data_IF_169155999538
#
_entry.id   IF_169155999538
#
_cell.length_a   1.000
_cell.length_b   1.000
_cell.length_c   1.000
_cell.angle_alpha   90.00
_cell.angle_beta   90.00
_cell.angle_gamma   90.00
#
_symmetry.space_group_name_H-M   'P 1'
#
loop_
_entity.id
_entity.type
_entity.pdbx_description
1 polymer ?
#
# COMPACT_ATOMS: atom_id res chain seq x y z
N UNK A 1 -0.88 -10.35 -21.55
CA UNK A 1 -0.64 -10.31 -22.71
C UNK A 1 0.32 -11.33 -23.31
N UNK A 2 1.83 -10.33 -23.64
CA UNK A 2 2.66 -11.23 -23.92
C UNK A 2 3.56 -11.65 -23.01
N UNK A 3 4.00 -11.67 -21.60
CA UNK A 3 4.51 -12.33 -20.54
C UNK A 3 3.68 -13.99 -20.96
N UNK A 4 2.31 -14.01 -21.05
CA UNK A 4 1.85 -15.08 -20.92
C UNK A 4 1.67 -16.06 -22.13
N UNK A 5 2.06 -15.55 -23.22
CA UNK A 5 2.88 -16.10 -24.25
C UNK A 5 3.95 -16.20 -24.33
N UNK A 6 4.91 -15.56 -23.82
CA UNK A 6 6.13 -15.80 -23.50
C UNK A 6 6.37 -17.09 -23.02
N UNK A 7 5.79 -17.88 -21.45
CA UNK A 7 5.87 -18.50 -20.35
C UNK A 7 5.11 -19.79 -21.52
N UNK A 8 3.80 -19.38 -22.22
CA UNK A 8 3.42 -20.73 -22.84
C UNK A 8 3.88 -21.05 -24.07
N UNK A 9 4.93 -20.09 -25.12
CA UNK A 9 5.88 -20.76 -25.46
C UNK A 9 6.97 -21.44 -25.18
N UNK A 10 7.64 -20.67 -24.15
CA UNK A 10 8.73 -21.39 -23.39
C UNK A 10 8.37 -22.47 -22.92
N UNK A 11 7.21 -23.22 -22.23
CA UNK A 11 6.89 -24.31 -21.28
C UNK A 11 6.65 -25.61 -22.44
N UNK A 12 5.64 -25.20 -23.76
CA UNK A 12 5.44 -25.58 -25.06
C UNK A 12 6.67 -26.52 -25.43
N UNK A 13 7.66 -25.29 -25.89
CA UNK A 13 8.97 -25.97 -26.38
C UNK A 13 10.09 -26.67 -25.52
N UNK A 14 9.83 -26.62 -24.05
CA UNK A 14 10.42 -27.46 -23.33
C UNK A 14 9.84 -28.70 -23.36
N UNK A 15 8.57 -28.94 -23.29
CA UNK A 15 7.78 -30.31 -23.34
C UNK A 15 7.97 -30.96 -24.75
N UNK A 16 7.94 -30.10 -25.84
CA UNK A 16 8.45 -30.80 -27.04
C UNK A 16 9.61 -31.77 -27.18
N UNK A 17 10.72 -30.53 -26.67
CA UNK A 17 12.53 -31.11 -26.57
C UNK A 17 12.58 -32.21 -26.03
N UNK A 18 11.41 -32.51 -24.80
CA UNK A 18 11.24 -33.43 -23.33
C UNK A 18 11.15 -34.81 -24.61
N UNK A 19 9.88 -34.74 -24.68
CA UNK A 19 8.74 -36.12 -25.58
C UNK A 19 10.21 -36.39 -26.88
N UNK A 20 10.30 -35.37 -27.65
CA UNK A 20 12.02 -35.73 -28.64
C UNK A 20 12.64 -36.46 -28.13
N UNK A 21 13.67 -36.20 -26.38
CA UNK A 21 14.59 -36.97 -26.11
C UNK A 21 13.97 -38.05 -25.69
N UNK A 22 12.95 -38.69 -25.13
CA UNK A 22 12.19 -39.99 -24.51
C UNK A 22 11.97 -40.65 -26.40
N UNK A 23 11.45 -40.06 -27.90
CA UNK A 23 11.73 -40.76 -28.42
C UNK A 23 13.10 -41.40 -29.00
N UNK A 24 14.19 -40.30 -29.10
CA UNK A 24 15.25 -40.79 -29.36
C UNK A 24 16.09 -41.87 -28.70
N UNK A 25 15.74 -41.75 -27.19
CA UNK A 25 15.93 -43.06 -26.42
C UNK A 25 14.99 -44.40 -26.28
N UNK A 26 14.10 -44.18 -26.40
CA UNK A 26 13.45 -45.73 -27.04
C UNK A 26 13.94 -46.19 -28.29
N UNK A 27 14.10 -45.46 -29.74
CA UNK A 27 14.70 -45.59 -30.98
C UNK A 27 15.76 -46.60 -31.18
N UNK A 28 16.82 -45.36 -30.26
CA UNK A 28 18.43 -45.62 -30.20
C UNK A 28 18.89 -47.19 -29.06
N UNK A 29 17.48 -46.94 -28.04
CA UNK A 29 17.87 -48.13 -27.00
C UNK A 29 17.68 -49.40 -27.46
N UNK A 30 16.60 -49.57 -27.94
CA UNK A 30 15.35 -50.57 -28.97
C UNK A 30 16.92 -51.08 -30.03
N UNK A 31 17.47 -50.14 -30.62
CA UNK A 31 18.14 -51.06 -31.51
C UNK A 31 19.55 -51.66 -31.04
N UNK A 32 19.85 -50.98 -30.08
CA UNK A 32 21.16 -51.37 -28.98
C UNK A 32 20.55 -52.79 -28.06
N UNK A 33 18.81 -52.64 -27.49
CA UNK A 33 18.41 -53.81 -27.16
C UNK A 33 18.89 -54.94 -28.20
N UNK A 34 18.48 -55.09 -29.56
CA UNK A 34 18.67 -56.21 -30.70
C UNK A 34 19.61 -56.45 -30.58
N UNK A 35 20.57 -55.54 -30.95
CA UNK A 35 21.81 -56.28 -31.02
C UNK A 35 22.72 -57.03 -30.02
N UNK A 36 21.90 -57.30 -29.11
CA UNK A 36 22.67 -57.64 -27.61
C UNK A 36 24.02 -56.76 -26.90
N UNK A 37 23.60 -55.78 -27.23
CA UNK A 37 24.95 -54.69 -26.62
C UNK A 37 24.04 -54.21 -25.03
N UNK A 38 23.02 -54.03 -24.68
CA UNK A 38 21.94 -53.91 -23.55
C UNK A 38 20.74 -54.80 -23.47
N UNK A 39 20.76 -55.21 -21.86
CA UNK A 39 19.53 -55.66 -21.96
C UNK A 39 18.47 -54.91 -22.12
N UNK A 40 17.22 -55.94 -21.88
CA UNK A 40 15.96 -55.02 -21.53
C UNK A 40 15.74 -54.01 -20.12
N UNK A 41 16.48 -54.97 -19.43
CA UNK A 41 16.15 -54.05 -18.39
C UNK A 41 16.73 -52.63 -18.06
N UNK A 42 18.35 -52.75 -18.91
CA UNK A 42 18.90 -51.37 -18.99
C UNK A 42 18.14 -50.55 -19.92
N UNK A 43 17.14 -51.23 -20.66
CA UNK A 43 16.64 -49.62 -21.24
C UNK A 43 15.33 -49.89 -20.77
N UNK A 44 14.55 -50.23 -19.91
CA UNK A 44 13.54 -50.39 -19.03
C UNK A 44 13.70 -48.52 -18.03
N UNK A 45 15.28 -49.36 -17.04
CA UNK A 45 15.91 -48.71 -15.92
C UNK A 45 16.39 -47.16 -16.92
N UNK A 46 17.11 -46.92 -17.78
CA UNK A 46 16.91 -45.47 -18.64
C UNK A 46 16.00 -44.86 -19.07
N UNK A 47 14.64 -45.28 -19.27
CA UNK A 47 13.47 -44.59 -19.52
C UNK A 47 13.37 -44.15 -18.19
N UNK A 48 13.20 -45.14 -17.25
CA UNK A 48 12.59 -44.66 -15.53
C UNK A 48 13.47 -43.44 -15.16
N UNK A 49 14.84 -43.22 -15.69
CA UNK A 49 15.75 -42.15 -15.60
C UNK A 49 15.08 -41.13 -16.01
N UNK A 50 15.21 -41.07 -17.46
CA UNK A 50 14.95 -39.74 -17.94
C UNK A 50 13.58 -39.38 -17.42
N UNK A 51 12.77 -40.06 -17.49
CA UNK A 51 11.14 -39.43 -16.94
C UNK A 51 11.70 -38.79 -15.59
N UNK A 52 12.18 -39.27 -14.52
CA UNK A 52 12.76 -38.76 -13.44
C UNK A 52 13.05 -37.20 -13.87
N UNK A 53 14.33 -37.54 -14.52
CA UNK A 53 15.09 -36.19 -14.87
C UNK A 53 14.31 -35.13 -15.42
N UNK A 54 12.71 -35.73 -15.98
CA UNK A 54 12.30 -35.08 -16.91
C UNK A 54 11.50 -34.04 -15.97
N UNK A 55 10.74 -34.63 -14.74
CA UNK A 55 10.20 -33.97 -13.84
C UNK A 55 10.52 -32.91 -13.09
N UNK A 56 12.13 -33.31 -12.20
CA UNK A 56 12.99 -32.59 -11.96
C UNK A 56 12.96 -31.02 -13.01
N UNK A 57 13.49 -31.25 -14.11
CA UNK A 57 13.26 -30.23 -15.39
C UNK A 57 12.35 -28.77 -15.14
N UNK A 58 10.88 -29.76 -15.26
CA UNK A 58 9.74 -29.50 -15.43
C UNK A 58 9.71 -28.39 -13.99
N UNK A 59 9.76 -29.53 -12.87
CA UNK A 59 9.85 -28.48 -11.34
C UNK A 59 10.59 -26.99 -11.32
N UNK A 60 11.39 -27.23 -11.52
CA UNK A 60 12.63 -26.02 -12.14
C UNK A 60 12.01 -24.82 -12.99
N UNK A 61 11.41 -25.45 -14.01
CA UNK A 61 10.94 -24.06 -15.25
C UNK A 61 9.54 -24.05 -14.21
N UNK A 62 8.99 -24.23 -13.21
CA UNK A 62 7.68 -23.80 -12.53
C UNK A 62 8.38 -22.58 -11.70
N UNK A 63 9.60 -22.90 -10.89
CA UNK A 63 10.23 -21.76 -9.84
C UNK A 63 10.79 -20.63 -11.03
N UNK A 64 11.04 -20.57 -12.58
CA UNK A 64 11.19 -19.68 -12.92
C UNK A 64 10.21 -18.43 -13.14
N UNK A 65 8.72 -19.63 -13.69
CA UNK A 65 7.68 -18.30 -13.75
C UNK A 65 7.48 -17.60 -12.18
N UNK A 66 7.28 -18.25 -10.94
CA UNK A 66 7.25 -17.78 -10.08
C UNK A 66 8.60 -16.86 -9.30
N UNK A 67 9.39 -16.58 -9.70
CA UNK A 67 10.90 -15.59 -10.14
C UNK A 67 10.27 -14.89 -11.03
N UNK A 68 9.92 -14.82 -12.12
CA UNK A 68 9.16 -13.75 -13.56
C UNK A 68 8.45 -12.99 -12.73
N UNK A 69 7.18 -13.69 -11.83
CA UNK A 69 6.15 -12.99 -10.95
C UNK A 69 6.37 -11.98 -10.20
N UNK A 70 7.58 -12.68 -9.36
CA UNK A 70 8.02 -11.95 -7.95
C UNK A 70 8.72 -10.80 -8.27
N UNK A 71 9.69 -10.86 -9.71
CA UNK A 71 10.50 -9.78 -10.04
C UNK A 71 9.75 -8.40 -10.63
N UNK A 72 8.48 -8.87 -11.24
CA UNK A 72 7.61 -7.86 -11.68
C UNK A 72 6.16 -7.54 -11.09
N UNK A 73 6.58 -8.19 -9.70
CA UNK A 73 5.31 -7.54 -8.75
C UNK A 73 6.23 -6.89 -8.01
N UNK A 74 8.14 -6.97 -7.48
CA UNK A 74 8.71 -5.97 -7.02
C UNK A 74 8.55 -4.87 -8.01
N UNK A 75 9.27 -4.92 -8.97
CA UNK A 75 9.25 -3.75 -9.63
C UNK A 75 7.95 -2.59 -9.36
N UNK A 76 7.01 -3.14 -8.93
CA UNK A 76 6.19 -2.56 -8.83
C UNK A 76 5.73 -1.50 -7.72
N UNK A 77 6.23 -2.63 -6.59
CA UNK A 77 6.87 -1.95 -5.22
C UNK A 77 7.43 -0.44 -5.12
N UNK A 78 8.73 -1.03 -5.90
CA UNK A 78 9.51 -0.09 -5.73
C UNK A 78 9.41 1.10 -6.60
N UNK A 79 8.49 1.17 -7.11
CA UNK A 79 8.08 2.27 -8.17
C UNK A 79 7.23 2.88 -7.45
N UNK A 80 6.26 2.67 -6.38
CA UNK A 80 5.50 3.04 -5.56
C UNK A 80 6.72 3.94 -4.18
N UNK A 81 7.61 3.43 -4.44
CA UNK A 81 8.77 4.17 -3.23
C UNK A 81 9.51 4.63 -3.56
N UNK A 82 9.87 4.32 -4.71
CA UNK A 82 11.06 5.66 -5.68
C UNK A 82 9.92 7.14 -6.41
N UNK A 83 8.87 7.04 -6.00
CA UNK A 83 7.68 7.89 -6.10
C UNK A 83 8.18 9.34 -5.68
N UNK A 84 9.22 10.46 -6.71
CA UNK A 84 9.71 11.77 -5.88
C UNK A 84 8.76 12.44 -5.40
N UNK A 85 8.91 12.99 -4.17
CA UNK A 85 7.65 14.30 -4.09
C UNK A 85 7.43 15.75 -5.77
N UNK A 86 6.96 16.06 -5.68
CA UNK A 86 7.11 17.25 -6.65
C UNK A 86 7.22 18.33 -5.80
N UNK A 87 6.71 18.28 -4.02
CA UNK A 87 7.19 20.03 -3.73
C UNK A 87 8.19 19.58 -3.45
N UNK A 88 8.68 21.08 -3.46
CA UNK A 88 10.19 21.59 -2.93
C UNK A 88 10.48 21.23 -1.77
N UNK A 89 11.49 20.74 -1.49
CA UNK A 89 12.08 20.56 0.16
C UNK A 89 12.19 21.80 0.76
N UNK A 90 11.44 22.10 1.54
CA UNK A 90 11.36 23.20 2.56
C UNK A 90 12.11 22.52 3.46
N UNK A 91 13.33 23.42 4.23
CA UNK A 91 14.18 22.89 5.78
C UNK A 91 13.26 22.80 6.60
N UNK A 92 12.52 24.17 6.64
CA UNK A 92 12.36 24.65 8.26
C UNK A 92 11.04 23.57 8.69
N UNK A 93 10.49 23.31 7.89
CA UNK A 93 9.36 22.53 8.65
C UNK A 93 8.18 22.78 9.01
N UNK A 94 8.03 24.54 9.05
CA UNK A 94 7.23 25.35 9.10
C UNK A 94 6.11 25.66 7.82
N UNK A 95 5.06 25.68 8.60
CA UNK A 95 3.83 25.58 7.42
C UNK A 95 2.77 26.91 7.74
N UNK A 96 2.75 27.85 7.20
CA UNK A 96 1.89 28.98 7.01
C UNK A 96 0.86 28.49 5.67
N UNK A 97 -0.34 28.59 6.11
CA UNK A 97 -1.79 28.60 5.37
C UNK A 97 -1.89 29.94 5.53
N UNK A 98 -2.39 30.65 4.81
CA UNK A 98 -3.06 31.87 4.81
C UNK A 98 -4.20 32.35 3.56
N UNK A 99 -5.39 32.42 3.95
CA UNK A 99 -6.58 32.69 3.45
C UNK A 99 -6.82 31.25 2.30
N UNK A 100 -6.51 29.96 2.81
CA UNK A 100 -6.86 29.10 1.90
C UNK A 100 -7.68 28.73 1.04
N UNK A 101 -8.35 28.63 0.02
CA UNK A 101 -9.50 28.74 -0.45
C UNK A 101 -9.05 27.49 -1.39
N UNK A 102 -10.07 26.25 -1.54
CA UNK A 102 -9.62 25.18 -2.46
C UNK A 102 -11.29 24.30 -2.90
N UNK A 103 -11.18 24.41 -4.22
CA UNK A 103 -12.12 23.09 -4.53
C UNK A 103 -11.27 22.69 -5.45
N UNK A 104 -12.06 21.43 -5.79
CA UNK A 104 -11.69 20.07 -6.63
C UNK A 104 -12.25 20.43 -7.99
N UNK A 105 -10.86 20.02 -9.13
CA UNK A 105 -11.27 20.68 -10.23
C UNK A 105 -12.27 19.73 -11.17
N UNK A 106 -12.68 18.62 -10.51
CA UNK A 106 -13.84 17.85 -10.48
C UNK A 106 -15.69 18.42 -10.83
N UNK A 107 -15.38 19.32 -9.54
CA UNK A 107 -16.58 20.22 -8.92
C UNK A 107 -15.71 21.32 -8.32
N UNK A 108 -15.88 22.59 -9.74
CA UNK A 108 -15.54 23.56 -9.45
C UNK A 108 -16.36 24.64 -8.84
N UNK A 109 -17.54 24.50 -8.70
CA UNK A 109 -18.73 25.28 -7.94
C UNK A 109 -19.06 25.03 -6.45
N UNK A 110 -18.11 23.60 -5.87
CA UNK A 110 -18.25 23.15 -4.74
C UNK A 110 -17.34 23.40 -3.83
N UNK A 111 -16.85 24.57 -3.12
CA UNK A 111 -15.29 24.96 -2.58
C UNK A 111 -15.65 24.13 -1.24
N UNK A 112 -14.46 23.86 -1.34
CA UNK A 112 -14.44 22.65 0.06
C UNK A 112 -13.55 23.09 1.48
N UNK A 113 -12.65 24.42 0.94
CA UNK A 113 -12.05 24.83 2.19
C UNK A 113 -12.45 26.44 1.37
N UNK A 114 -12.44 27.49 2.97
CA UNK A 114 -13.09 28.82 2.77
C UNK A 114 -12.38 29.71 3.70
N UNK A 115 -11.27 30.36 3.15
CA UNK A 115 -10.72 31.22 3.97
C UNK A 115 -9.51 30.54 5.03
N UNK A 116 -9.43 29.23 5.18
CA UNK A 116 -8.71 28.61 5.59
C UNK A 116 -7.47 29.21 6.02
N UNK A 117 -6.95 29.89 7.54
CA UNK A 117 -5.44 30.11 8.01
C UNK A 117 -5.38 29.60 9.01
N UNK A 118 -4.20 29.18 8.86
CA UNK A 118 -3.66 28.02 10.01
C UNK A 118 -1.73 28.17 10.18
N UNK A 119 -1.24 27.96 11.46
CA UNK A 119 0.26 27.78 10.99
C UNK A 119 0.59 26.49 12.22
N UNK A 120 1.84 25.51 11.56
CA UNK A 120 2.55 24.68 11.89
C UNK A 120 3.48 25.00 12.65
N UNK A 121 3.83 25.01 13.46
CA UNK A 121 5.51 24.89 13.95
C UNK A 121 5.92 23.69 13.68
N UNK A 122 7.47 23.78 13.39
CA UNK A 122 8.18 22.78 13.64
C UNK A 122 8.03 21.75 14.66
N UNK A 123 8.09 20.85 14.18
CA UNK A 123 7.92 18.76 15.76
C UNK A 123 6.63 19.12 15.58
N UNK A 124 5.51 20.23 15.37
CA UNK A 124 4.31 19.92 16.17
C UNK A 124 3.39 18.86 15.62
N UNK A 125 1.88 18.68 16.24
CA UNK A 125 1.12 17.66 15.66
C UNK A 125 -0.10 18.88 15.46
N UNK A 126 -0.87 19.20 14.49
CA UNK A 126 -1.99 19.33 14.79
C UNK A 126 -3.05 18.78 14.04
N UNK A 127 -4.08 18.57 15.00
CA UNK A 127 -5.14 17.67 13.93
C UNK A 127 -6.11 18.28 13.79
N UNK A 128 -7.18 18.43 12.65
CA UNK A 128 -8.13 18.42 12.35
C UNK A 128 -9.42 17.92 11.80
N UNK A 129 -10.21 18.56 13.02
CA UNK A 129 -11.92 17.44 13.14
C UNK A 129 -13.06 18.15 12.56
N UNK A 130 -13.88 17.98 12.84
CA UNK A 130 -15.27 18.29 11.71
C UNK A 130 -16.48 17.26 11.54
N UNK A 131 -17.65 17.53 11.10
CA UNK A 131 -18.74 16.63 10.71
C UNK A 131 -18.54 15.94 9.64
N UNK A 132 -19.44 15.17 9.39
CA UNK A 132 -18.73 14.40 7.74
C UNK A 132 -19.47 15.03 7.08
N UNK A 133 -18.81 15.58 6.38
CA UNK A 133 -19.27 16.39 4.97
C UNK A 133 -18.60 18.19 5.32
N UNK A 134 -18.14 18.72 6.08
CA UNK A 134 -17.78 19.98 6.26
C UNK A 134 -16.32 20.49 5.70
N UNK A 135 -15.66 20.57 4.42
CA UNK A 135 -14.90 20.59 3.75
C UNK A 135 -13.81 19.21 4.24
N UNK A 136 -13.88 17.90 5.01
CA UNK A 136 -13.02 17.09 5.30
C UNK A 136 -12.65 16.38 4.07
N UNK A 137 -11.44 16.65 3.56
CA UNK A 137 -10.58 15.93 2.88
C UNK A 137 -11.49 14.94 1.85
N UNK A 138 -12.39 14.57 1.19
CA UNK A 138 -13.23 13.58 -0.10
C UNK A 138 -12.10 13.34 -1.09
N UNK A 139 -10.95 12.45 -0.14
CA UNK A 139 -10.53 11.84 -2.03
C UNK A 139 -11.27 10.93 -2.62
N UNK A 140 -11.26 11.26 -4.27
CA UNK A 140 -11.70 10.39 -4.85
C UNK A 140 -10.66 9.35 -5.25
N UNK A 141 -11.00 8.07 -5.02
CA UNK A 141 -10.29 6.86 -4.87
C UNK A 141 -9.51 6.73 -6.39
N UNK A 142 -8.32 7.25 -6.18
CA UNK A 142 -7.53 7.57 -7.34
C UNK A 142 -7.04 6.06 -7.99
N UNK A 143 -7.51 5.37 -9.50
CA UNK A 143 -6.89 4.33 -9.74
C UNK A 143 -5.35 4.49 -9.74
N UNK A 144 -4.75 3.50 -8.34
CA UNK A 144 -3.14 2.91 -9.02
C UNK A 144 -3.59 1.82 -8.98
N UNK A 145 -2.51 2.14 -10.67
CA UNK A 145 -2.40 0.73 -11.45
C UNK A 145 -2.89 0.51 -12.67
N UNK A 146 -1.54 0.70 -13.93
CA UNK A 146 -1.37 -0.07 -15.34
C UNK A 146 -2.14 -1.22 -14.93
N UNK A 147 -2.90 -1.30 -15.94
CA UNK A 147 -3.21 -2.77 -15.93
C UNK A 147 -4.41 -3.93 -14.66
N UNK A 148 -4.95 -3.18 -14.02
CA UNK A 148 -5.95 -4.16 -13.08
C UNK A 148 -5.96 -4.86 -11.90
N UNK A 149 -4.56 -4.63 -11.62
CA UNK A 149 -4.69 -5.58 -9.87
C UNK A 149 -4.64 -4.52 -9.54
N UNK A 150 -5.56 -4.43 -8.12
CA UNK A 150 -6.41 -3.44 -6.93
C UNK A 150 -5.15 -3.62 -5.68
N UNK A 151 -4.20 -3.72 -5.37
CA UNK A 151 -3.61 -3.18 -4.25
C UNK A 151 -5.17 -3.17 -3.04
N UNK A 152 -4.92 -3.38 -1.94
CA UNK A 152 -6.01 -2.81 -0.98
C UNK A 152 -5.51 -1.75 -0.53
N UNK A 153 -6.78 -1.24 0.53
CA UNK A 153 -6.51 -0.24 1.45
C UNK A 153 -5.56 0.08 1.91
N UNK A 154 -5.23 -1.29 2.88
CA UNK A 154 -4.04 -1.35 4.03
C UNK A 154 -2.69 -1.57 3.31
N UNK A 155 -2.59 -2.14 2.12
CA UNK A 155 -1.66 -2.69 1.52
C UNK A 155 -0.82 -1.26 0.87
N UNK A 156 -1.93 -0.36 0.05
CA UNK A 156 -1.09 1.26 -0.27
C UNK A 156 -0.81 2.04 0.91
N UNK A 157 -1.58 1.54 2.14
CA UNK A 157 -1.43 2.41 3.81
C UNK A 157 0.38 2.12 3.97
N UNK A 158 0.43 0.69 4.35
CA UNK A 158 1.23 0.04 4.64
C UNK A 158 2.74 0.36 3.38
N UNK A 159 2.70 0.92 2.40
CA UNK A 159 3.77 1.21 1.67
C UNK A 159 3.84 2.15 1.47
N UNK A 160 3.03 3.19 1.89
CA UNK A 160 3.18 4.83 2.13
C UNK A 160 3.75 5.41 3.63
N UNK A 161 3.52 4.21 4.52
CA UNK A 161 4.61 4.51 5.89
C UNK A 161 5.68 4.10 5.51
N UNK A 162 5.96 2.73 5.35
CA UNK A 162 7.35 2.77 4.62
C UNK A 162 8.12 3.50 3.77
N UNK A 163 7.70 4.04 3.18
CA UNK A 163 8.15 5.36 2.44
C UNK A 163 8.46 6.44 3.16
N UNK A 164 7.16 6.76 3.83
CA UNK A 164 7.44 7.66 4.86
C UNK A 164 8.86 7.52 5.78
N UNK A 165 9.16 6.29 6.26
CA UNK A 165 10.13 5.93 7.11
C UNK A 165 11.43 5.97 6.24
N UNK A 166 11.94 6.12 4.71
CA UNK A 166 12.63 5.60 4.21
C UNK A 166 13.09 7.08 3.98
N UNK A 167 12.30 7.76 3.66
CA UNK A 167 12.61 9.25 2.60
C UNK A 167 12.81 10.38 3.83
N UNK A 168 12.41 10.05 5.25
CA UNK A 168 12.49 10.94 6.82
C UNK A 168 11.75 12.20 6.04
N UNK A 169 10.60 12.84 5.80
CA UNK A 169 9.97 13.48 5.59
C UNK A 169 9.97 14.50 6.50
N UNK A 170 10.24 16.16 6.64
CA UNK A 170 10.18 16.51 7.86
C UNK A 170 8.95 17.19 8.19
N UNK A 171 7.66 17.35 7.23
CA UNK A 171 6.82 17.13 7.46
C UNK A 171 5.85 16.19 6.79
N UNK A 172 4.43 15.56 7.94
CA UNK A 172 3.89 14.49 7.42
C UNK A 172 2.49 14.90 7.76
N UNK A 173 1.50 14.65 6.45
CA UNK A 173 0.21 14.63 6.41
C UNK A 173 -0.31 13.45 6.04
N UNK A 174 -1.31 13.16 7.36
CA UNK A 174 -2.04 12.05 7.44
C UNK A 174 -3.18 11.71 7.25
N UNK A 175 -3.89 11.59 6.29
CA UNK A 175 -5.35 11.47 6.14
C UNK A 175 -6.06 10.16 6.45
N UNK A 176 -6.87 10.13 7.24
CA UNK A 176 -7.71 9.30 8.07
C UNK A 176 -6.57 8.08 8.15
N UNK A 177 -5.50 7.74 8.54
CA UNK A 177 -4.55 6.99 8.26
C UNK A 177 -4.82 5.72 9.18
N UNK A 178 -5.34 5.85 9.92
CA UNK A 178 -6.01 4.34 10.79
C UNK A 178 -7.03 3.87 10.34
N UNK A 179 -8.22 4.40 9.21
CA UNK A 179 -9.36 4.01 9.37
C UNK A 179 -9.61 2.75 8.29
N UNK A 180 -8.53 2.52 7.89
CA UNK A 180 -8.77 1.13 6.86
C UNK A 180 -7.64 0.14 7.52
N UNK A 181 -7.32 0.42 8.98
CA UNK A 181 -6.73 -0.87 9.20
C UNK A 181 -7.89 -2.02 10.26
N UNK A 182 -7.42 -3.50 9.88
CA UNK A 182 -7.68 -4.57 10.56
C UNK A 182 -7.43 -4.63 11.81
N UNK A 183 -8.56 -5.15 12.83
CA UNK A 183 -8.22 -4.97 13.76
C UNK A 183 -7.32 -5.66 14.60
N UNK A 184 -6.83 -6.73 13.93
CA UNK A 184 -5.52 -7.69 14.54
C UNK A 184 -4.25 -6.96 14.12
N UNK A 185 -4.23 -5.85 13.14
CA UNK A 185 -3.01 -5.48 13.25
C UNK A 185 -2.61 -4.24 13.30
N UNK A 186 -4.09 -3.55 14.07
CA UNK A 186 -3.76 -1.89 14.06
C UNK A 186 -2.76 -1.51 15.51
N UNK A 187 -2.45 -2.06 16.62
CA UNK A 187 -1.45 -1.78 17.65
C UNK A 187 -0.15 -1.88 16.98
N UNK A 188 0.00 -2.30 16.18
CA UNK A 188 1.67 -2.60 15.33
C UNK A 188 1.29 -1.31 14.19
N UNK A 189 0.62 -0.86 13.30
CA UNK A 189 0.65 0.32 12.45
C UNK A 189 0.81 1.50 13.57
N UNK A 190 0.03 1.64 14.13
CA UNK A 190 -0.06 2.55 15.29
C UNK A 190 0.83 2.85 16.08
N UNK A 191 1.87 1.88 16.85
CA UNK A 191 3.29 2.30 17.72
C UNK A 191 4.55 2.55 15.96
N UNK A 192 3.80 2.40 14.94
CA UNK A 192 4.96 2.50 13.89
C UNK A 192 4.65 3.94 13.09
N UNK A 193 3.24 4.38 13.18
CA UNK A 193 3.04 5.88 13.04
C UNK A 193 3.28 6.83 14.19
N UNK A 194 3.03 6.32 15.32
CA UNK A 194 3.59 7.02 16.38
C UNK A 194 5.39 7.32 16.63
N UNK A 195 6.05 6.16 16.24
CA UNK A 195 7.33 6.20 15.75
C UNK A 195 7.70 7.13 14.67
N UNK A 196 6.87 7.49 13.56
CA UNK A 196 7.07 7.84 12.26
C UNK A 196 6.97 9.43 12.55
N UNK A 197 5.89 9.97 13.67
CA UNK A 197 5.23 11.40 13.58
C UNK A 197 6.22 12.12 14.74
N UNK A 198 7.30 11.43 15.72
CA UNK A 198 8.34 11.42 16.51
C UNK A 198 8.97 12.78 16.09
N UNK A 199 8.84 14.18 16.43
CA UNK A 199 10.01 14.90 15.86
C UNK A 199 10.33 15.42 14.46
N UNK A 200 8.68 15.70 13.92
CA UNK A 200 8.43 15.85 12.81
C UNK A 200 6.90 17.07 12.60
N UNK A 201 6.62 17.86 11.74
CA UNK A 201 6.31 18.48 12.03
C UNK A 201 4.48 17.67 11.87
N UNK A 202 3.41 17.39 11.68
CA UNK A 202 2.79 16.53 11.76
C UNK A 202 1.06 17.08 11.30
N UNK A 203 0.36 17.17 10.49
CA UNK A 203 -0.97 17.58 9.73
C UNK A 203 -1.77 16.12 10.34
N UNK A 204 -3.21 15.81 10.56
CA UNK A 204 -3.21 14.72 11.00
C UNK A 204 -5.10 15.11 10.69
N UNK A 205 -5.35 14.40 9.77
CA UNK A 205 -7.23 14.52 9.45
C UNK A 205 -7.73 13.38 9.93
N UNK A 206 -8.30 13.73 11.27
CA UNK A 206 -8.76 12.62 12.27
C UNK A 206 -10.27 12.24 12.49
N UNK A 207 -10.27 10.88 12.64
CA UNK A 207 -12.13 10.60 12.51
C UNK A 207 -11.43 9.81 13.91
N UNK A 208 -11.28 9.88 14.28
CA UNK A 208 -10.84 8.64 15.68
C UNK A 208 -10.71 9.13 17.03
N UNK A 209 -11.11 9.31 18.05
CA UNK A 209 -10.94 10.30 19.01
C UNK A 209 -8.87 10.10 19.69
N UNK A 210 -8.63 8.70 19.90
CA UNK A 210 -7.15 8.29 19.78
C UNK A 210 -6.16 9.19 19.13
N UNK A 211 -6.54 8.93 17.75
CA UNK A 211 -5.11 10.32 17.36
C UNK A 211 -5.14 11.83 17.46
N UNK A 212 -6.72 12.21 17.90
CA UNK A 212 -7.07 13.72 18.04
C UNK A 212 -6.53 13.99 19.75
N UNK A 213 -6.67 13.60 20.63
CA UNK A 213 -6.30 13.78 21.90
C UNK A 213 -4.70 13.60 22.17
N UNK A 214 -3.51 12.86 21.07
CA UNK A 214 -2.25 13.73 20.82
C UNK A 214 -2.00 14.21 20.23
N UNK A 215 -2.82 15.45 19.61
CA UNK A 215 -2.10 16.40 19.22
C UNK A 215 -1.88 17.04 19.94
N UNK A 216 -0.51 18.46 20.21
CA UNK A 216 -0.16 19.46 20.63
C UNK A 216 -1.74 20.63 20.31
N UNK A 217 -2.54 20.82 19.11
CA UNK A 217 -3.32 21.57 18.52
C UNK A 217 -4.84 20.82 17.35
N UNK A 218 -5.48 20.90 18.62
CA UNK A 218 -6.98 20.46 17.49
C UNK A 218 -7.37 21.84 16.83
N UNK A 219 -8.14 22.13 15.47
CA UNK A 219 -8.69 22.97 14.84
C UNK A 219 -9.99 22.41 14.41
N UNK A 220 -11.03 22.83 14.97
CA UNK A 220 -12.11 22.26 14.83
C UNK A 220 -13.41 22.99 13.10
N UNK A 221 -13.13 22.30 12.51
CA UNK A 221 -14.04 22.97 10.88
C UNK A 221 -15.56 22.91 11.38
N UNK A 222 -15.87 23.86 10.79
CA UNK A 222 -17.86 23.69 10.23
C UNK A 222 -17.66 25.05 8.84
N UNK A 223 -18.71 24.58 8.09
CA UNK A 223 -19.39 25.03 7.15
C UNK A 223 -18.00 25.56 6.35
N UNK A 224 -17.30 24.39 6.25
CA UNK A 224 -16.16 24.80 5.32
C UNK A 224 -14.67 25.80 5.93
N UNK A 225 -14.99 25.80 7.41
CA UNK A 225 -14.16 27.41 7.94
C UNK A 225 -13.30 26.57 9.01
N UNK A 226 -12.31 27.24 10.01
CA UNK A 226 -11.87 26.95 11.24
C UNK A 226 -13.01 27.74 12.42
N UNK A 227 -13.63 27.00 13.01
CA UNK A 227 -14.77 27.31 13.58
C UNK A 227 -14.06 27.41 15.39
N UNK A 228 -13.31 26.74 15.77
CA UNK A 228 -12.44 26.67 16.84
C UNK A 228 -11.07 26.16 16.98
N UNK A 229 -10.51 26.38 17.24
CA UNK A 229 -8.63 25.89 17.64
C UNK A 229 -8.39 26.00 18.99
N UNK A 230 -7.60 25.06 19.73
CA UNK A 230 -6.95 25.12 21.22
C UNK A 230 -6.52 23.26 21.24
N UNK A 231 -6.36 23.30 22.67
CA UNK A 231 -5.95 22.08 22.87
C UNK A 231 -7.02 21.05 23.21
N UNK A 232 -6.46 19.94 23.92
CA UNK A 232 -7.55 18.86 23.97
C UNK A 232 -8.71 19.21 24.81
N UNK A 233 -8.08 19.68 25.58
CA UNK A 233 -8.88 19.88 27.27
C UNK A 233 -9.44 21.72 26.68
N UNK A 234 -8.72 22.50 26.36
CA UNK A 234 -9.27 23.73 25.83
C UNK A 234 -10.92 23.51 24.92
N UNK A 235 -11.02 22.68 24.88
CA UNK A 235 -11.96 23.00 23.67
C UNK A 235 -13.11 21.70 24.24
N UNK A 236 -12.59 20.78 24.93
CA UNK A 236 -13.41 20.15 25.51
C UNK A 236 -14.58 21.45 26.88
N UNK A 237 -13.67 22.08 27.07
CA UNK A 237 -14.39 23.11 28.02
C UNK A 237 -15.44 24.26 27.29
N UNK A 238 -14.88 24.41 26.08
CA UNK A 238 -15.54 25.52 25.16
C UNK A 238 -16.51 24.94 24.65
N UNK A 239 -17.28 23.63 24.71
CA UNK A 239 -18.65 23.31 24.61
C UNK A 239 -18.57 23.06 23.63
N UNK A 240 -17.89 23.19 22.62
CA UNK A 240 -18.35 23.55 20.56
C UNK A 240 -18.23 22.28 19.77
N UNK A 241 -17.74 22.51 18.76
CA UNK A 241 -18.12 22.10 17.67
C UNK A 241 -17.39 20.25 17.86
N UNK A 242 -16.27 20.10 18.50
CA UNK A 242 -15.28 19.52 18.76
C UNK A 242 -15.96 18.27 19.82
N UNK A 243 -16.31 19.34 20.99
CA UNK A 243 -17.11 18.30 22.15
C UNK A 243 -18.14 17.50 21.69
N UNK A 244 -18.78 18.48 20.74
CA UNK A 244 -20.04 17.25 20.16
C UNK A 244 -19.64 16.26 19.30
N UNK A 245 -18.66 16.26 18.85
CA UNK A 245 -17.85 15.27 18.36
C UNK A 245 -17.63 14.04 18.81
N UNK A 246 -16.82 14.62 20.05
CA UNK A 246 -16.34 13.66 20.90
C UNK A 246 -17.39 13.09 21.68
N UNK A 247 -18.36 13.26 22.58
CA UNK A 247 -19.98 13.04 22.52
C UNK A 247 -20.56 11.77 21.83
N UNK A 248 -20.24 12.26 20.45
CA UNK A 248 -21.43 11.64 19.67
C UNK A 248 -20.17 9.94 19.18
N UNK A 249 -18.86 10.56 19.10
CA UNK A 249 -17.88 8.48 19.13
C UNK A 249 -18.06 8.34 20.22
N UNK A 250 -17.59 8.81 21.67
CA UNK A 250 -17.65 7.62 22.79
C UNK A 250 -19.41 7.13 23.18
N UNK A 251 -20.59 7.88 22.54
CA UNK A 251 -21.64 6.93 22.42
C UNK A 251 -21.49 5.70 21.14
N UNK A 252 -21.08 5.97 20.31
CA UNK A 252 -20.72 5.29 19.20
C UNK A 252 -20.17 3.53 20.16
N UNK A 253 -18.76 4.15 21.05
CA UNK A 253 -18.80 2.80 21.35
C UNK A 253 -18.59 1.90 22.65
N UNK A 254 -20.24 2.82 22.98
CA UNK A 254 -20.86 2.29 24.23
C UNK A 254 -21.96 1.41 23.51
N UNK A 255 -22.45 1.27 22.26
CA UNK A 255 -23.41 0.48 21.84
C UNK A 255 -23.02 -0.28 20.49
N UNK A 256 -21.29 -0.54 20.59
CA UNK A 256 -21.31 -1.95 19.84
C UNK A 256 -20.31 -3.10 21.21
N UNK A 257 -20.62 -2.69 22.30
CA UNK A 257 -20.30 -3.62 23.55
C UNK A 257 -21.47 -4.58 23.98
#
# INVERSE_FOLDING_TARGET
>A
MIMQKVVGLFSGGLNAASTLSVIVVVIYGANLAINGDISSGDLTSFILYSLSVESSISGLSGLYTVVIKAAGASRRVFQLLDRVSSMPNDQDGEVELDDVWFSYPSRPNQTVLKGITMKLQPGSKVALVGPSGGGKWKYHKTFVGERGIRLSGGQKQRIAIARALLTDPKILLLDEATSALVAESEYLVQDAMDSIMKGRTVLVIAHRLSTVKTANTVAGVSDDQIAESGSHNELLDKNGVYTALVRRQLHTTKTEI
#
